data_IF_478516514635
#
_entry.id   IF_478516514635
#
_cell.length_a   1.000
_cell.length_b   1.000
_cell.length_c   1.000
_cell.angle_alpha   90.00
_cell.angle_beta   90.00
_cell.angle_gamma   90.00
#
_symmetry.space_group_name_H-M   'P 1'
#
loop_
_entity.id
_entity.type
_entity.pdbx_description
1 polymer ?
#
# COMPACT_ATOMS: atom_id res chain seq x y z
N UNK A 1 10.22 2.78 -13.83
CA UNK A 1 10.36 4.01 -14.31
C UNK A 1 10.97 4.81 -12.89
N UNK A 2 12.01 5.53 -13.66
CA UNK A 2 13.00 6.46 -12.76
C UNK A 2 12.92 7.47 -12.96
N UNK A 3 12.41 8.35 -12.11
CA UNK A 3 11.68 10.35 -12.15
C UNK A 3 13.68 10.62 -12.22
N UNK A 4 14.45 10.17 -11.96
CA UNK A 4 15.72 10.92 -11.96
C UNK A 4 16.98 10.32 -12.68
N UNK A 5 16.13 9.39 -13.96
CA UNK A 5 16.66 8.36 -14.88
C UNK A 5 18.37 9.39 -15.43
N UNK A 6 18.18 11.06 -16.14
CA UNK A 6 19.21 11.34 -16.50
C UNK A 6 19.89 12.00 -15.37
N UNK A 7 19.82 12.35 -14.15
CA UNK A 7 21.17 12.25 -13.48
C UNK A 7 21.58 11.42 -13.01
N UNK A 8 20.83 10.31 -12.87
CA UNK A 8 21.98 8.57 -13.10
C UNK A 8 22.65 8.23 -13.79
N UNK A 9 21.71 8.47 -14.99
CA UNK A 9 22.47 8.39 -16.09
C UNK A 9 24.06 8.75 -16.54
N UNK A 10 23.85 10.74 -16.05
CA UNK A 10 24.56 11.25 -15.77
C UNK A 10 26.18 11.03 -14.76
N UNK A 11 25.77 10.46 -13.68
CA UNK A 11 26.66 10.11 -12.67
C UNK A 11 27.15 8.91 -12.88
N UNK A 12 26.39 7.68 -13.88
CA UNK A 12 26.82 6.26 -14.16
C UNK A 12 28.10 6.35 -15.27
N UNK A 13 27.69 7.20 -16.26
CA UNK A 13 28.71 7.76 -17.24
C UNK A 13 29.72 8.44 -17.08
N UNK A 14 29.80 9.29 -15.63
CA UNK A 14 30.87 9.76 -15.19
C UNK A 14 31.72 9.18 -14.00
N UNK A 15 31.51 7.62 -13.87
CA UNK A 15 31.55 6.51 -12.65
C UNK A 15 32.05 7.12 -11.91
N UNK A 16 30.85 8.40 -11.21
CA UNK A 16 30.89 8.30 -9.87
C UNK A 16 30.01 7.50 -9.09
N UNK A 17 30.09 7.27 -7.82
CA UNK A 17 29.20 6.29 -6.81
C UNK A 17 27.89 6.71 -6.75
N UNK A 18 27.09 6.14 -7.22
CA UNK A 18 25.69 6.35 -6.93
C UNK A 18 24.77 5.48 -5.64
N UNK A 19 25.27 6.50 -4.20
CA UNK A 19 24.33 5.92 -3.52
C UNK A 19 23.28 6.43 -3.07
N UNK A 20 21.85 5.57 -3.38
CA UNK A 20 20.86 6.13 -3.19
C UNK A 20 20.64 5.87 -1.35
N UNK A 21 19.82 7.40 -1.28
CA UNK A 21 19.63 7.98 0.02
C UNK A 21 18.17 7.04 0.46
N UNK A 22 17.61 6.78 -0.50
CA UNK A 22 16.22 6.22 -0.34
C UNK A 22 15.12 6.21 -1.86
N UNK A 23 14.27 5.54 -2.01
CA UNK A 23 13.52 5.31 -3.02
C UNK A 23 11.55 5.71 -2.34
N UNK A 24 11.29 6.80 -3.18
CA UNK A 24 9.96 7.10 -3.82
C UNK A 24 9.28 6.07 -4.11
N UNK A 25 8.13 5.36 -3.78
CA UNK A 25 7.41 4.95 -5.22
C UNK A 25 6.23 5.25 -5.13
N UNK A 26 5.78 5.64 -6.78
CA UNK A 26 4.53 5.74 -7.15
C UNK A 26 3.79 5.18 -8.05
N UNK A 27 2.45 5.02 -7.96
CA UNK A 27 1.84 3.94 -8.49
C UNK A 27 0.82 4.61 -9.58
N UNK A 28 0.73 4.92 -10.56
CA UNK A 28 -0.66 5.62 -11.61
C UNK A 28 -1.83 4.62 -11.92
N UNK A 29 -2.86 5.09 -11.14
CA UNK A 29 -3.76 4.42 -11.03
C UNK A 29 -5.31 4.65 -12.49
N UNK A 30 -5.80 4.21 -12.98
CA UNK A 30 -6.42 4.09 -13.95
C UNK A 30 -8.04 4.46 -13.54
N UNK A 31 -8.44 3.73 -12.25
CA UNK A 31 -9.68 4.30 -11.61
C UNK A 31 -9.67 3.72 -10.37
N UNK A 32 -10.14 4.48 -9.19
CA UNK A 32 -10.08 4.11 -8.08
C UNK A 32 -11.54 4.49 -6.95
N UNK A 33 -11.19 4.25 -6.41
CA UNK A 33 -12.71 4.18 -5.42
C UNK A 33 -12.24 5.06 -3.97
N UNK A 34 -12.71 5.93 -3.50
CA UNK A 34 -12.73 6.10 -1.42
C UNK A 34 -13.94 5.37 -0.94
N UNK A 35 -12.98 4.82 -0.17
CA UNK A 35 -13.98 3.67 1.06
C UNK A 35 -13.63 4.84 2.51
N UNK A 36 -14.73 4.59 3.13
CA UNK A 36 -14.68 5.05 4.23
C UNK A 36 -13.85 4.50 5.14
N UNK A 37 -13.55 4.65 6.69
CA UNK A 37 -12.40 4.62 7.39
C UNK A 37 -12.99 3.20 8.14
N UNK A 38 -12.19 2.26 8.73
CA UNK A 38 -12.28 1.33 9.76
C UNK A 38 -12.34 1.99 10.77
N UNK A 39 -13.63 1.63 11.49
CA UNK A 39 -13.65 2.71 12.78
C UNK A 39 -13.12 1.76 13.44
N UNK A 40 -12.10 2.30 14.51
CA UNK A 40 -11.26 1.33 15.02
C UNK A 40 -11.34 2.11 16.40
N UNK A 41 -11.17 1.38 17.70
CA UNK A 41 -10.99 2.09 19.11
C UNK A 41 -9.53 2.26 19.05
N UNK A 42 -9.37 3.18 20.17
CA UNK A 42 -7.47 3.57 19.90
C UNK A 42 -7.10 1.98 20.77
N UNK A 43 -7.44 1.32 21.42
CA UNK A 43 -7.03 0.05 22.04
C UNK A 43 -6.57 -1.02 20.46
N UNK A 44 -7.80 -1.23 19.86
CA UNK A 44 -7.56 -1.82 18.41
C UNK A 44 -6.49 -1.58 17.56
N UNK A 45 -6.38 0.18 17.48
CA UNK A 45 -4.95 0.29 16.90
C UNK A 45 -3.77 0.14 17.44
N UNK A 46 -3.76 0.19 18.61
CA UNK A 46 -2.38 -0.56 19.33
C UNK A 46 -2.21 -1.54 19.19
N UNK A 47 -3.87 -2.39 19.67
CA UNK A 47 -3.09 -4.01 19.45
C UNK A 47 -2.88 -4.60 18.09
N UNK A 48 -3.75 -3.71 17.05
CA UNK A 48 -2.90 -4.21 15.47
C UNK A 48 -1.31 -3.56 15.65
N UNK A 49 -1.18 -2.25 15.85
CA UNK A 49 0.35 -1.90 15.69
C UNK A 49 1.13 -3.24 16.78
N UNK A 50 1.07 -3.76 18.10
CA UNK A 50 1.90 -4.68 18.46
C UNK A 50 2.01 -5.76 17.62
N UNK A 51 0.54 -6.04 17.04
CA UNK A 51 0.56 -7.62 16.40
C UNK A 51 1.88 -7.57 15.14
N UNK A 52 1.52 -6.41 14.48
CA UNK A 52 2.42 -6.00 13.30
C UNK A 52 3.95 -6.32 13.50
N UNK A 53 4.20 -5.57 15.08
CA UNK A 53 5.12 -5.62 14.74
C UNK A 53 6.46 -7.05 15.68
N UNK A 54 5.11 -8.03 16.51
CA UNK A 54 5.57 -9.49 16.47
C UNK A 54 5.27 -10.11 15.38
N UNK A 55 4.41 -9.73 14.06
CA UNK A 55 4.98 -10.54 12.91
C UNK A 55 6.30 -9.99 12.13
N UNK A 56 6.29 -8.86 11.91
CA UNK A 56 7.14 -8.47 11.61
C UNK A 56 9.01 -9.26 12.55
N UNK A 57 8.77 -9.10 13.46
CA UNK A 57 9.96 -10.19 14.14
C UNK A 57 9.80 -11.55 14.07
N UNK A 58 8.68 -12.40 13.95
CA UNK A 58 8.63 -13.66 13.27
C UNK A 58 9.17 -13.30 12.00
N UNK A 59 8.61 -12.90 11.16
CA UNK A 59 9.16 -13.48 9.52
C UNK A 59 10.66 -12.88 9.67
N UNK A 60 11.37 -12.17 10.36
CA UNK A 60 12.88 -11.98 10.09
C UNK A 60 13.56 -13.02 10.44
N UNK A 61 12.90 -13.36 12.24
CA UNK A 61 13.61 -15.17 12.58
C UNK A 61 13.48 -16.17 11.48
N UNK A 62 11.75 -16.07 10.71
CA UNK A 62 11.97 -17.45 10.04
C UNK A 62 12.87 -17.89 8.60
N UNK A 63 13.12 -16.30 8.59
CA UNK A 63 14.22 -15.91 7.18
C UNK A 63 15.63 -16.20 7.14
N UNK A 64 16.04 -16.94 8.68
CA UNK A 64 16.89 -16.96 9.36
C UNK A 64 16.99 -18.46 9.88
N UNK A 65 15.59 -19.19 9.33
CA UNK A 65 15.51 -20.30 9.61
C UNK A 65 15.04 -21.46 10.57
N UNK A 66 14.15 -20.05 11.30
CA UNK A 66 13.87 -20.37 12.97
C UNK A 66 12.70 -21.36 12.55
N UNK A 67 12.65 -22.22 13.03
CA UNK A 67 11.33 -23.74 12.38
C UNK A 67 10.26 -22.96 13.40
N UNK A 68 10.59 -22.72 15.21
CA UNK A 68 9.30 -22.19 15.95
C UNK A 68 8.64 -21.12 15.65
N UNK A 69 9.33 -20.19 14.76
CA UNK A 69 8.87 -18.87 14.16
C UNK A 69 8.26 -19.33 13.20
N UNK A 70 8.75 -20.03 12.55
CA UNK A 70 7.82 -20.67 11.34
C UNK A 70 6.30 -21.17 11.26
N UNK A 71 6.46 -22.21 12.05
CA UNK A 71 5.50 -22.68 12.69
C UNK A 71 4.42 -21.61 13.29
N UNK A 72 4.77 -21.03 14.11
CA UNK A 72 4.05 -19.54 14.84
C UNK A 72 3.08 -18.93 13.59
N UNK A 73 3.79 -18.70 12.80
CA UNK A 73 3.29 -17.66 11.75
C UNK A 73 2.33 -18.57 11.10
N UNK A 74 2.52 -19.91 10.80
CA UNK A 74 1.79 -20.81 9.88
C UNK A 74 0.64 -20.76 10.55
N UNK A 75 0.14 -21.17 12.29
CA UNK A 75 -0.87 -20.97 12.93
C UNK A 75 -1.62 -20.07 12.56
N UNK A 76 -0.60 -18.46 13.11
CA UNK A 76 -1.48 -17.12 13.33
C UNK A 76 -2.25 -17.05 11.71
N UNK A 77 -1.75 -17.21 10.80
CA UNK A 77 -2.01 -17.38 9.34
C UNK A 77 -3.84 -18.32 9.25
N UNK A 78 -3.52 -19.30 9.63
CA UNK A 78 -4.49 -20.80 9.62
C UNK A 78 -5.68 -20.07 10.23
N UNK A 79 -5.42 -19.68 12.05
CA UNK A 79 -6.31 -18.61 12.37
C UNK A 79 -6.81 -17.37 11.88
N UNK A 80 -5.78 -16.53 11.22
CA UNK A 80 -6.30 -15.29 10.85
C UNK A 80 -7.60 -15.65 9.67
N UNK A 81 -6.81 -16.54 8.82
CA UNK A 81 -8.07 -17.00 7.60
C UNK A 81 -9.58 -17.58 8.03
N UNK A 82 -9.04 -18.48 9.15
CA UNK A 82 -10.74 -18.84 9.81
C UNK A 82 -11.74 -18.19 10.15
N UNK A 83 -10.94 -16.96 10.75
CA UNK A 83 -11.66 -15.95 11.27
C UNK A 83 -12.04 -14.64 10.37
N UNK A 84 -11.13 -14.50 9.27
CA UNK A 84 -11.51 -13.94 7.98
C UNK A 84 -12.77 -14.43 7.18
N UNK A 85 -12.86 -15.41 7.02
CA UNK A 85 -13.71 -16.53 6.26
C UNK A 85 -15.17 -16.54 6.98
N UNK A 86 -14.98 -16.86 8.39
CA UNK A 86 -16.37 -16.32 9.02
C UNK A 86 -17.43 -14.89 8.89
N UNK A 87 -16.64 -13.95 9.40
CA UNK A 87 -16.90 -12.48 9.08
C UNK A 87 -16.88 -12.08 7.72
N UNK A 88 -15.85 -12.39 6.52
CA UNK A 88 -16.78 -12.53 5.16
C UNK A 88 -17.79 -12.76 4.52
N UNK A 89 -18.43 -14.12 5.65
CA UNK A 89 -20.40 -14.08 5.24
C UNK A 89 -21.31 -13.68 5.67
N UNK A 90 -20.79 -12.76 6.48
CA UNK A 90 -21.62 -11.62 6.94
C UNK A 90 -21.42 -10.04 7.09
N UNK A 91 -20.25 -9.94 7.01
CA UNK A 91 -19.51 -8.84 6.80
C UNK A 91 -19.29 -8.25 5.08
N UNK A 92 -18.92 -6.90 5.11
CA UNK A 92 -18.92 -6.50 3.90
C UNK A 92 -17.06 -6.46 4.06
N UNK A 93 -17.11 -7.11 2.74
CA UNK A 93 -15.10 -7.39 2.67
C UNK A 93 -14.29 -6.53 3.06
N UNK A 94 -14.73 -5.56 2.59
CA UNK A 94 -14.14 -3.80 2.64
C UNK A 94 -13.94 -3.36 4.29
N UNK A 95 -15.27 -3.80 5.10
CA UNK A 95 -15.27 -3.30 6.83
C UNK A 95 -14.16 -4.19 7.50
N UNK A 96 -13.64 -5.44 7.08
CA UNK A 96 -12.91 -6.31 7.32
C UNK A 96 -11.20 -6.06 6.78
N UNK A 97 -11.25 -5.78 5.41
CA UNK A 97 -9.61 -5.53 4.91
C UNK A 97 -9.55 -3.86 5.22
N UNK A 98 -8.17 -3.72 5.89
CA UNK A 98 -8.04 -2.44 6.25
C UNK A 98 -7.28 -1.84 5.17
N UNK A 99 -6.25 -3.06 4.89
CA UNK A 99 -5.28 -2.29 3.98
C UNK A 99 -4.85 -3.80 2.76
N UNK A 100 -4.44 -3.62 2.36
CA UNK A 100 -4.15 -4.20 0.73
C UNK A 100 -2.99 -3.96 -0.38
N UNK A 101 -1.68 -4.44 -0.49
CA UNK A 101 -0.81 -5.01 -1.77
C UNK A 101 -0.49 -6.07 -2.20
N UNK A 102 -1.41 -6.18 -2.95
CA UNK A 102 -1.35 -7.37 -4.25
C UNK A 102 -0.94 -7.39 -5.20
N UNK A 103 0.40 -8.23 -5.86
CA UNK A 103 0.35 -8.49 -7.30
C UNK A 103 -0.90 -8.84 -7.99
N UNK A 104 -1.59 -8.19 -9.25
CA UNK A 104 -2.74 -8.67 -9.99
C UNK A 104 -2.33 -8.47 -11.63
N UNK A 105 -2.76 -9.11 -12.39
CA UNK A 105 -2.83 -9.42 -13.67
C UNK A 105 -1.34 -10.66 -13.99
N UNK A 106 -1.27 -10.60 -15.40
CA UNK A 106 -0.18 -11.61 -15.85
C UNK A 106 1.12 -11.60 -15.99
N UNK A 107 1.71 -10.51 -15.69
CA UNK A 107 2.55 -9.68 -15.95
C UNK A 107 3.21 -8.88 -14.66
N UNK A 108 2.76 -9.62 -13.01
CA UNK A 108 3.16 -8.81 -12.08
C UNK A 108 3.17 -7.26 -11.97
N UNK A 109 2.90 -6.48 -13.11
CA UNK A 109 3.20 -4.91 -13.38
C UNK A 109 2.30 -4.55 -12.89
N UNK A 110 1.11 -4.51 -12.61
CA UNK A 110 0.20 -4.20 -11.17
C UNK A 110 -0.57 -4.56 -10.39
N UNK A 111 -0.71 -3.73 -9.36
CA UNK A 111 -1.11 -3.98 -8.37
C UNK A 111 -2.82 -3.77 -7.64
N UNK A 112 -3.51 -4.43 -6.86
CA UNK A 112 -4.56 -4.13 -6.46
C UNK A 112 -4.09 -3.38 -4.99
N UNK A 113 -4.41 -2.63 -4.54
CA UNK A 113 -4.06 -2.09 -3.90
C UNK A 113 -5.44 -1.46 -2.74
N UNK A 114 -5.33 -1.31 -1.49
CA UNK A 114 -6.47 -0.74 -0.36
C UNK A 114 -5.26 -0.09 0.67
N UNK A 115 -4.88 1.39 0.61
CA UNK A 115 -3.98 2.23 1.47
C UNK A 115 -5.28 3.43 2.12
N UNK A 116 -4.66 3.80 3.47
CA UNK A 116 -5.41 5.16 3.97
C UNK A 116 -4.52 6.42 3.43
N UNK A 117 -5.19 7.22 3.13
CA UNK A 117 -4.54 8.10 2.60
C UNK A 117 -4.98 9.37 3.75
N UNK A 118 -2.80 9.59 3.85
CA UNK A 118 -2.30 10.46 4.67
C UNK A 118 -2.45 12.13 4.01
N UNK A 119 -2.15 11.76 2.91
CA UNK A 119 -1.85 13.41 2.53
C UNK A 119 -2.49 13.27 1.21
N UNK A 120 -2.97 14.80 0.59
CA UNK A 120 -3.69 15.15 -0.39
C UNK A 120 -2.99 16.34 -1.19
N UNK A 121 -2.56 16.10 -2.49
CA UNK A 121 -2.42 17.35 -3.35
C UNK A 121 -3.26 16.97 -4.59
N UNK A 122 -2.73 18.57 -5.25
CA UNK A 122 -4.26 18.28 -6.58
C UNK A 122 -2.58 18.59 -7.76
N UNK A 123 -2.28 18.42 -8.91
CA UNK A 123 -1.97 19.00 -10.02
C UNK A 123 -2.60 18.78 -11.36
N UNK A 124 -2.18 19.46 -12.47
CA UNK A 124 -2.65 19.28 -13.56
C UNK A 124 -1.52 19.04 -14.33
N UNK A 125 -2.30 17.94 -15.81
CA UNK A 125 -1.32 17.28 -16.28
C UNK A 125 -1.32 18.20 -17.34
N UNK A 126 0.26 18.48 -18.01
CA UNK A 126 0.37 19.70 -18.73
C UNK A 126 0.07 19.57 -19.85
N UNK A 127 -0.42 18.40 -20.57
CA UNK A 127 -0.92 17.97 -21.80
C UNK A 127 -2.44 18.17 -22.25
N UNK A 128 -3.25 17.43 -21.50
CA UNK A 128 -4.26 17.87 -20.99
C UNK A 128 -5.40 18.46 -20.23
N UNK A 129 -4.10 19.16 -19.66
CA UNK A 129 -5.05 19.99 -18.61
C UNK A 129 -6.10 19.20 -17.20
N UNK A 130 -6.15 17.94 -17.35
CA UNK A 130 -7.14 17.63 -16.48
C UNK A 130 -6.20 17.36 -15.23
N UNK A 131 -7.45 17.88 -14.17
CA UNK A 131 -6.78 17.55 -12.93
C UNK A 131 -6.57 16.42 -12.45
N UNK A 132 -5.45 15.90 -11.89
CA UNK A 132 -4.98 14.97 -11.09
C UNK A 132 -5.25 15.19 -9.36
N UNK A 133 -5.09 13.77 -8.26
CA UNK A 133 -4.90 14.00 -7.30
C UNK A 133 -4.01 12.28 -7.40
N UNK A 134 -2.79 13.94 -6.41
CA UNK A 134 -1.90 12.59 -5.97
C UNK A 134 -2.22 12.77 -4.38
N UNK A 135 -2.56 11.33 -4.39
CA UNK A 135 -2.43 10.68 -2.75
C UNK A 135 -1.25 9.79 -2.36
N UNK A 136 -1.18 10.50 -1.15
CA UNK A 136 -0.23 9.51 -0.53
C UNK A 136 -0.45 8.75 0.88
N UNK A 137 -0.14 7.75 -0.02
CA UNK A 137 -1.21 6.24 1.26
C UNK A 137 -0.02 5.25 1.83
N UNK A 138 -0.27 5.56 2.91
CA UNK A 138 0.08 4.33 4.07
C UNK A 138 -0.74 2.93 3.88
N UNK A 139 -0.44 1.99 3.42
CA UNK A 139 -0.28 0.35 3.45
C UNK A 139 0.57 -0.45 4.12
N UNK A 140 0.16 -0.77 5.18
CA UNK A 140 0.78 -1.41 6.42
C UNK A 140 2.41 -1.13 6.83
N UNK A 141 2.51 0.26 7.28
CA UNK A 141 3.77 0.57 6.82
C UNK A 141 4.68 0.77 5.81
N UNK A 142 4.11 0.71 4.45
CA UNK A 142 4.54 0.96 3.72
C UNK A 142 4.35 2.15 2.48
N UNK A 143 4.79 3.22 3.02
CA UNK A 143 3.93 4.43 1.95
C UNK A 143 4.38 4.90 0.67
N UNK A 144 3.71 5.09 -0.03
CA UNK A 144 3.76 5.21 -0.96
C UNK A 144 3.11 6.41 -1.62
N UNK A 145 3.19 7.08 -2.97
CA UNK A 145 2.10 7.56 -3.84
C UNK A 145 1.44 7.57 -4.92
N UNK A 146 0.03 7.53 -4.50
CA UNK A 146 -0.51 7.25 -6.33
C UNK A 146 -1.09 8.17 -6.90
N UNK A 147 -0.81 8.84 -7.79
CA UNK A 147 -1.57 9.79 -9.00
C UNK A 147 -2.93 9.48 -9.72
N UNK A 148 -4.32 9.62 -10.00
CA UNK A 148 -4.80 9.78 -10.48
C UNK A 148 -5.62 10.42 -11.03
N UNK A 149 -6.27 10.32 -12.45
CA UNK A 149 -7.18 11.41 -12.96
C UNK A 149 -8.82 11.97 -11.74
N UNK A 150 -8.90 12.80 -11.54
CA UNK A 150 -10.07 12.94 -10.86
C UNK A 150 -11.24 12.81 -11.42
N UNK A 151 -11.58 12.26 -12.18
CA UNK A 151 -12.40 12.28 -13.36
C UNK A 151 -12.54 10.51 -12.70
N UNK A 152 -11.27 9.56 -12.95
CA UNK A 152 -11.45 8.29 -12.54
C UNK A 152 -11.86 7.94 -11.40
N UNK A 153 -11.74 9.17 -10.34
CA UNK A 153 -11.77 8.80 -9.02
C UNK A 153 -13.32 8.78 -8.40
N UNK A 154 -13.85 7.47 -7.94
CA UNK A 154 -15.30 7.68 -7.44
C UNK A 154 -14.85 7.82 -5.96
N UNK A 155 -15.76 8.67 -5.85
CA UNK A 155 -16.09 9.85 -4.22
C UNK A 155 -15.23 10.71 -3.98
N UNK A 156 -15.36 11.13 -3.11
CA UNK A 156 -13.87 12.75 -2.32
C UNK A 156 -13.05 12.27 -1.58
N UNK A 157 -11.83 12.14 -1.91
CA UNK A 157 -10.71 11.82 -1.22
C UNK A 157 -10.42 12.67 0.18
N UNK A 158 -10.64 12.11 1.16
CA UNK A 158 -10.27 12.98 2.42
C UNK A 158 -8.83 11.83 3.26
N UNK A 159 -8.23 13.29 4.37
CA UNK A 159 -7.33 12.22 5.29
C UNK A 159 -8.09 11.54 5.95
N UNK A 160 -7.82 10.55 6.49
CA UNK A 160 -8.04 9.07 7.19
C UNK A 160 -9.01 8.07 6.00
N UNK A 161 -9.50 8.46 5.06
CA UNK A 161 -10.39 7.72 4.35
C UNK A 161 -9.35 6.76 3.44
N UNK A 162 -9.69 5.53 3.25
CA UNK A 162 -8.96 4.65 2.23
C UNK A 162 -9.16 4.48 0.72
N UNK A 163 -8.36 4.97 0.10
CA UNK A 163 -8.32 4.62 -1.29
C UNK A 163 -8.17 3.10 -1.68
N UNK A 164 -9.14 2.57 -2.68
CA UNK A 164 -8.93 1.15 -3.30
C UNK A 164 -8.84 1.61 -4.82
N UNK A 165 -7.46 1.08 -5.42
CA UNK A 165 -7.38 1.20 -6.82
C UNK A 165 -6.45 -0.32 -7.43
N UNK A 166 -6.29 -0.26 -8.89
CA UNK A 166 -5.51 -0.90 -9.71
C UNK A 166 -4.40 0.33 -9.96
N UNK A 167 -3.21 0.02 -9.26
CA UNK A 167 -2.05 0.76 -9.85
C UNK A 167 -0.59 0.13 -10.32
N UNK A 168 0.05 0.72 -11.53
CA UNK A 168 1.19 -0.08 -11.61
C UNK A 168 2.10 1.19 -11.62
#
# INVERSE_FOLDING_TARGET
YMENSMEYRMRRSARQPVQPKGAALTGLAVQGKVLLPVNKTEKQAEDSRQAAKKRSSLLEAAKHGDEDAIETLTIEDIDLYSMVSRRIAHEDVYSIIETCFMPCGIECDQYSVIGEITEISTSANRITKEEIYNLKLDCNDMVFHVAINKQDLLGEPRIGRRFKGQVW
#
